data_IF_537332863995
#
_entry.id   IF_537332863995
#
_cell.length_a   1.000
_cell.length_b   1.000
_cell.length_c   1.000
_cell.angle_alpha   90.00
_cell.angle_beta   90.00
_cell.angle_gamma   90.00
#
_symmetry.space_group_name_H-M   'P 1'
#
loop_
_entity.id
_entity.type
_entity.pdbx_description
1 polymer ?
#
# COMPACT_ATOMS: atom_id res chain seq x y z
N UNK A 1 38.04 21.64 17.78
CA UNK A 1 36.87 22.42 17.66
C UNK A 1 36.42 23.31 16.03
N UNK A 2 37.33 22.97 15.19
CA UNK A 2 37.15 23.08 13.51
C UNK A 2 36.58 22.24 12.75
N UNK A 3 37.66 21.36 12.86
CA UNK A 3 37.06 19.74 12.65
C UNK A 3 35.80 18.95 12.99
N UNK A 4 35.77 19.39 14.50
CA UNK A 4 34.44 18.73 15.18
C UNK A 4 33.19 19.23 14.39
N UNK A 5 32.92 20.03 14.21
CA UNK A 5 31.97 21.70 13.75
C UNK A 5 31.48 20.77 12.11
N UNK A 6 32.95 20.80 11.55
CA UNK A 6 32.46 20.04 9.73
C UNK A 6 32.01 18.73 10.22
N UNK A 7 32.83 17.81 11.16
CA UNK A 7 31.93 16.44 11.37
C UNK A 7 30.71 16.60 11.47
N UNK A 8 29.81 17.41 12.25
CA UNK A 8 28.81 17.67 12.74
C UNK A 8 28.09 18.16 11.36
N UNK A 9 28.02 18.98 10.80
CA UNK A 9 27.92 19.83 9.34
C UNK A 9 28.01 18.47 8.98
N UNK A 10 28.81 18.01 8.23
CA UNK A 10 28.84 16.50 7.16
C UNK A 10 27.58 15.76 7.58
N UNK A 11 27.64 15.55 8.94
CA UNK A 11 26.50 14.36 9.36
C UNK A 11 25.05 15.04 8.87
N UNK A 12 24.91 16.21 9.39
CA UNK A 12 23.51 17.21 8.81
C UNK A 12 23.54 16.77 7.21
N UNK A 13 24.05 17.49 6.51
CA UNK A 13 23.98 17.21 4.75
C UNK A 13 23.81 15.74 4.33
N UNK A 14 24.34 14.93 5.33
CA UNK A 14 24.14 13.64 4.52
C UNK A 14 22.56 13.11 5.08
N UNK A 15 22.09 13.47 6.19
CA UNK A 15 20.44 13.57 5.68
C UNK A 15 19.57 14.18 5.19
N UNK A 16 20.30 15.42 5.07
CA UNK A 16 19.54 16.48 3.66
C UNK A 16 19.44 15.56 2.51
N UNK A 17 20.77 15.16 2.08
CA UNK A 17 20.83 14.52 0.92
C UNK A 17 20.11 13.33 0.46
N UNK A 18 20.41 12.07 1.47
CA UNK A 18 19.13 11.35 2.26
C UNK A 18 17.26 11.84 1.66
N UNK A 19 16.97 12.55 2.86
CA UNK A 19 15.85 13.10 2.79
C UNK A 19 15.42 13.73 1.23
N UNK A 20 16.52 14.51 0.76
CA UNK A 20 16.54 14.99 -1.08
C UNK A 20 15.79 14.02 -1.46
N UNK A 21 17.02 12.98 -1.66
CA UNK A 21 16.89 11.90 -2.66
C UNK A 21 15.57 10.56 -2.49
N UNK A 22 15.52 10.39 -1.10
CA UNK A 22 14.32 9.47 -1.41
C UNK A 22 12.49 10.06 -1.30
N UNK A 23 12.71 11.40 -1.45
CA UNK A 23 11.87 12.83 -1.71
C UNK A 23 11.34 12.73 -3.08
N UNK A 24 12.78 13.06 -3.63
CA UNK A 24 12.88 13.16 -5.25
C UNK A 24 12.54 12.46 -6.38
N UNK A 25 14.02 11.42 -5.97
CA UNK A 25 13.54 9.71 -7.38
C UNK A 25 12.89 8.90 -6.16
N UNK A 26 12.76 9.04 -5.05
CA UNK A 26 11.92 7.46 -4.60
C UNK A 26 12.67 6.69 -4.83
N UNK A 27 13.80 6.11 -5.19
CA UNK A 27 14.48 5.09 -5.76
C UNK A 27 14.90 4.62 -3.90
N UNK A 28 14.77 2.75 -3.95
CA UNK A 28 15.25 2.00 -2.88
C UNK A 28 17.11 1.95 -3.59
N UNK A 29 17.73 2.11 -2.47
CA UNK A 29 19.32 2.34 -2.37
C UNK A 29 19.59 1.34 -2.70
N UNK A 30 20.36 0.48 -3.69
CA UNK A 30 21.12 -0.02 -4.05
C UNK A 30 22.22 -1.01 -2.70
N UNK A 31 22.69 -0.29 -1.84
CA UNK A 31 23.03 -0.53 -0.45
C UNK A 31 22.34 -0.17 0.59
N UNK A 32 21.72 -1.05 1.16
CA UNK A 32 21.12 -1.40 2.63
C UNK A 32 21.35 -0.16 3.59
N UNK A 33 21.14 1.09 4.16
CA UNK A 33 21.64 1.80 4.83
C UNK A 33 21.70 1.05 6.32
N UNK A 34 22.78 1.47 7.29
CA UNK A 34 23.30 0.61 8.70
C UNK A 34 22.15 1.12 9.31
N UNK A 35 21.50 0.31 10.26
CA UNK A 35 20.28 0.93 11.19
C UNK A 35 20.54 1.96 12.60
N UNK A 36 21.74 2.61 12.15
CA UNK A 36 22.13 3.58 13.07
C UNK A 36 21.13 4.93 12.64
N UNK A 37 21.84 4.43 11.08
CA UNK A 37 21.07 5.71 9.77
C UNK A 37 19.77 5.93 10.01
N UNK A 38 19.07 4.65 9.43
CA UNK A 38 17.70 4.40 9.59
C UNK A 38 16.95 5.01 10.78
N UNK A 39 17.33 4.65 11.78
CA UNK A 39 17.02 4.84 13.01
C UNK A 39 16.64 6.36 13.32
N UNK A 40 18.41 7.17 13.40
CA UNK A 40 18.32 8.70 13.26
C UNK A 40 17.40 9.11 11.90
N UNK A 41 17.35 8.79 10.77
CA UNK A 41 16.14 9.31 9.74
C UNK A 41 15.10 9.36 10.42
N UNK A 42 14.88 8.01 10.63
CA UNK A 42 13.18 8.26 11.31
C UNK A 42 12.65 9.05 12.72
N UNK A 43 13.75 9.04 13.73
CA UNK A 43 13.59 10.28 14.42
C UNK A 43 13.68 11.24 14.25
N UNK A 44 14.43 12.12 13.23
CA UNK A 44 14.63 13.45 12.90
C UNK A 44 12.93 13.54 12.05
N UNK A 45 12.45 12.46 11.51
CA UNK A 45 11.19 12.58 10.76
C UNK A 45 9.72 12.83 12.18
N UNK A 46 10.15 11.95 12.84
CA UNK A 46 9.30 12.17 14.16
C UNK A 46 9.46 13.47 14.75
N UNK A 47 10.33 14.36 15.09
CA UNK A 47 10.71 15.32 15.84
C UNK A 47 10.25 16.26 15.40
N UNK A 48 9.52 16.68 13.96
CA UNK A 48 8.96 17.57 13.30
C UNK A 48 7.62 17.73 13.19
N UNK A 49 7.01 16.24 13.88
CA UNK A 49 5.83 15.90 14.37
C UNK A 49 5.38 17.26 15.17
N UNK A 50 3.89 17.64 15.28
CA UNK A 50 3.60 18.51 16.49
C UNK A 50 3.39 18.03 17.75
N UNK A 51 3.41 16.75 18.19
CA UNK A 51 3.36 15.83 19.44
C UNK A 51 4.67 15.80 20.04
N UNK A 52 5.69 16.02 19.53
CA UNK A 52 7.41 16.04 19.68
C UNK A 52 8.10 16.73 19.27
N UNK A 53 7.23 18.11 19.22
CA UNK A 53 8.44 19.47 18.84
C UNK A 53 8.86 19.62 20.48
N UNK A 54 9.85 19.73 20.29
CA UNK A 54 11.08 20.07 21.57
C UNK A 54 11.28 21.89 21.41
N UNK A 55 11.24 22.36 20.13
CA UNK A 55 11.15 23.91 20.59
C UNK A 55 9.80 24.85 20.98
N UNK A 56 9.48 23.97 21.77
CA UNK A 56 8.55 25.10 22.19
C UNK A 56 7.27 23.91 23.06
N UNK A 57 6.35 24.50 24.28
CA UNK A 57 5.31 23.83 24.77
C UNK A 57 4.32 23.82 23.94
N UNK A 58 4.18 22.73 23.30
CA UNK A 58 2.84 22.15 22.66
C UNK A 58 1.42 21.63 24.03
N UNK A 59 0.78 22.98 24.08
CA UNK A 59 -0.39 23.11 24.80
C UNK A 59 -1.61 22.84 23.78
N UNK A 60 -1.53 21.64 23.37
CA UNK A 60 -2.94 20.34 22.80
C UNK A 60 -4.19 20.99 23.49
N UNK A 61 -4.86 21.50 23.09
CA UNK A 61 -6.46 21.88 23.58
C UNK A 61 -6.94 20.59 22.76
N UNK A 62 -7.08 20.21 21.62
CA UNK A 62 -7.77 18.97 20.87
C UNK A 62 -8.21 17.58 21.63
N UNK A 63 -9.22 16.69 20.96
CA UNK A 63 -9.03 15.94 21.09
C UNK A 63 -8.26 14.53 20.50
N UNK A 64 -7.45 14.71 19.47
CA UNK A 64 -6.44 14.19 19.12
C UNK A 64 -4.77 14.63 18.79
N UNK A 65 -4.53 14.86 19.77
CA UNK A 65 -2.84 15.60 20.17
C UNK A 65 -1.91 14.83 20.25
N UNK A 66 -2.03 13.37 20.04
CA UNK A 66 -1.33 12.86 19.54
C UNK A 66 -0.24 12.29 21.13
N UNK A 67 -0.99 12.30 21.74
CA UNK A 67 -0.61 12.61 23.83
C UNK A 67 -0.25 10.33 23.57
N UNK A 68 0.90 10.11 23.98
CA UNK A 68 1.00 8.85 24.51
C UNK A 68 1.25 8.58 25.87
N UNK A 69 0.50 7.58 26.96
CA UNK A 69 0.73 7.06 27.63
C UNK A 69 1.88 6.61 28.12
N UNK A 70 2.18 5.06 27.09
CA UNK A 70 2.91 4.53 27.87
C UNK A 70 5.04 4.94 26.92
N UNK A 71 5.46 5.36 27.75
CA UNK A 71 6.91 5.08 27.25
C UNK A 71 7.63 4.13 26.35
N UNK A 72 6.48 2.73 26.87
CA UNK A 72 7.30 1.64 25.61
C UNK A 72 6.57 1.87 24.30
N UNK A 73 5.43 2.11 24.31
CA UNK A 73 4.94 2.49 23.60
C UNK A 73 4.99 3.73 22.21
N UNK A 74 5.66 4.75 22.68
CA UNK A 74 6.46 5.79 22.12
C UNK A 74 7.40 5.30 21.44
N UNK A 75 7.94 4.65 22.63
CA UNK A 75 9.65 3.72 21.91
C UNK A 75 9.60 3.25 20.35
N UNK A 76 8.60 1.83 20.72
CA UNK A 76 8.17 0.98 20.01
C UNK A 76 7.70 2.15 18.07
N UNK A 77 7.39 2.70 18.35
CA UNK A 77 6.82 3.97 17.30
C UNK A 77 7.63 4.94 17.10
N UNK A 78 8.75 5.02 17.23
CA UNK A 78 9.21 6.45 17.55
C UNK A 78 9.30 7.68 17.66
N UNK A 79 7.52 7.89 18.11
CA UNK A 79 7.40 9.16 18.89
C UNK A 79 6.02 9.18 18.05
N UNK A 80 5.96 8.24 16.39
CA UNK A 80 5.09 8.99 15.05
C UNK A 80 3.82 8.70 15.53
N UNK A 81 2.91 9.10 16.46
CA UNK A 81 1.74 9.06 17.29
C UNK A 81 0.02 9.68 16.14
N UNK A 82 0.59 10.74 14.97
CA UNK A 82 -0.73 10.73 14.49
C UNK A 82 -0.96 9.86 13.49
N UNK A 83 -0.71 9.15 13.09
CA UNK A 83 -0.62 8.50 12.04
C UNK A 83 -0.76 8.97 10.03
N UNK A 84 -1.36 8.27 9.46
CA UNK A 84 -0.78 8.97 8.10
C UNK A 84 -2.10 9.39 7.51
N UNK A 85 -2.12 10.29 6.66
CA UNK A 85 -3.31 10.97 6.33
C UNK A 85 -4.52 12.16 6.90
N UNK A 86 -5.42 12.26 6.18
CA UNK A 86 -6.46 13.06 7.32
C UNK A 86 -8.24 11.93 7.04
N UNK A 87 -9.06 12.60 7.57
CA UNK A 87 -10.07 11.73 7.91
C UNK A 87 -11.10 11.46 6.27
N UNK A 88 -10.45 12.30 5.29
CA UNK A 88 -10.85 12.09 4.04
C UNK A 88 -10.32 11.05 2.93
N UNK A 89 -8.77 11.14 3.13
CA UNK A 89 -8.29 10.97 2.24
C UNK A 89 -6.81 10.27 3.14
N UNK A 90 -6.27 9.46 2.96
CA UNK A 90 -5.14 8.58 3.42
C UNK A 90 -3.68 9.53 2.49
N UNK A 91 -3.71 9.72 1.26
CA UNK A 91 -2.91 11.02 0.23
C UNK A 91 -2.54 12.23 0.86
N UNK A 92 -3.55 12.38 1.77
CA UNK A 92 -3.36 14.41 1.99
C UNK A 92 -2.59 15.05 3.37
N UNK A 93 -1.55 15.42 2.76
CA UNK A 93 -0.64 15.80 4.01
C UNK A 93 -1.65 16.13 5.64
N UNK A 94 -1.23 15.68 6.61
CA UNK A 94 -1.22 16.02 7.72
C UNK A 94 -0.90 17.17 8.68
N UNK A 95 -1.44 18.49 8.88
CA UNK A 95 -0.80 19.66 9.15
C UNK A 95 0.03 19.09 10.14
N UNK A 96 -0.81 18.54 11.80
CA UNK A 96 -0.30 18.19 12.61
C UNK A 96 1.01 16.83 12.97
N UNK A 97 1.09 16.44 11.49
CA UNK A 97 1.99 15.84 11.77
C UNK A 97 2.76 15.56 10.08
N UNK A 98 3.66 16.47 10.00
CA UNK A 98 4.38 16.93 8.70
C UNK A 98 5.28 15.62 8.26
N UNK A 99 6.31 14.79 9.68
CA UNK A 99 6.82 13.67 9.65
C UNK A 99 6.21 12.52 8.85
N UNK A 100 5.14 11.87 10.05
CA UNK A 100 4.47 11.21 8.85
C UNK A 100 3.75 11.27 7.57
N UNK A 101 3.44 12.60 7.17
CA UNK A 101 3.20 13.12 6.05
C UNK A 101 4.54 12.70 5.01
N UNK A 102 5.87 13.11 5.59
CA UNK A 102 6.64 12.61 4.33
C UNK A 102 6.74 11.64 4.56
N UNK A 103 7.14 11.10 5.40
CA UNK A 103 7.42 9.67 5.70
C UNK A 103 6.69 8.57 4.61
N UNK A 104 5.06 8.65 4.73
CA UNK A 104 3.70 7.79 4.24
C UNK A 104 4.19 8.38 2.74
N UNK A 105 4.71 9.12 2.33
CA UNK A 105 5.13 10.01 0.89
C UNK A 105 6.19 9.10 0.47
N UNK A 106 7.50 9.08 1.11
CA UNK A 106 8.88 7.99 0.56
C UNK A 106 8.24 6.88 0.54
N UNK A 107 7.34 6.36 1.54
CA UNK A 107 7.17 4.67 1.70
C UNK A 107 6.45 4.19 -0.12
N UNK A 108 5.24 5.50 -0.24
CA UNK A 108 4.56 4.94 -1.33
C UNK A 108 5.42 5.22 -2.65
N UNK A 109 6.64 6.12 -2.51
CA UNK A 109 8.15 5.86 -3.72
C UNK A 109 8.29 4.61 -3.68
N UNK A 110 8.49 4.42 -2.32
CA UNK A 110 9.70 3.30 -2.64
C UNK A 110 9.02 1.82 -2.97
N UNK A 111 7.57 1.82 -2.58
CA UNK A 111 6.93 1.04 -2.99
C UNK A 111 6.29 0.86 -4.46
N UNK A 112 6.39 1.78 -4.98
CA UNK A 112 6.35 2.22 -6.40
C UNK A 112 7.85 1.51 -7.21
N UNK A 113 9.04 2.13 -6.78
CA UNK A 113 9.95 2.04 -6.86
C UNK A 113 9.96 0.22 -7.04
N UNK A 114 10.23 -0.35 -5.97
CA UNK A 114 9.87 -2.14 -5.39
C UNK A 114 9.13 -2.78 -6.96
N UNK A 115 8.11 -2.30 -6.68
CA UNK A 115 6.76 -2.53 -7.86
C UNK A 115 7.45 -2.65 -9.65
N UNK A 116 8.09 -1.37 -9.83
CA UNK A 116 9.29 -1.49 -11.38
C UNK A 116 10.14 -2.08 -11.20
N UNK A 117 10.79 -1.85 -10.27
CA UNK A 117 12.03 -2.83 -10.18
C UNK A 117 11.64 -4.03 -10.39
N UNK A 118 10.61 -4.95 -9.47
CA UNK A 118 9.82 -6.27 -9.94
C UNK A 118 9.34 -6.94 -10.90
N UNK A 119 9.76 -6.24 -12.54
CA UNK A 119 9.08 -6.34 -13.20
C UNK A 119 7.51 -6.00 -13.61
N UNK A 120 7.12 -4.88 -13.49
CA UNK A 120 6.16 -4.22 -13.90
C UNK A 120 6.42 -2.32 -14.04
N UNK A 121 7.38 -2.69 -14.93
CA UNK A 121 8.03 -0.81 -15.79
C UNK A 121 6.87 0.17 -15.55
N UNK A 122 5.38 -0.26 -16.25
CA UNK A 122 4.42 0.73 -16.40
C UNK A 122 4.09 1.27 -15.49
N UNK A 123 3.93 0.69 -14.61
CA UNK A 123 3.63 0.95 -12.82
C UNK A 123 3.72 2.69 -12.47
N UNK A 124 1.96 2.95 -12.90
CA UNK A 124 2.31 4.63 -12.67
C UNK A 124 2.73 5.47 -11.18
N UNK A 125 1.94 4.71 -10.19
CA UNK A 125 1.10 4.88 -9.04
C UNK A 125 1.16 3.78 -8.14
N UNK A 126 1.42 4.04 -6.79
CA UNK A 126 1.79 2.73 -5.61
C UNK A 126 1.50 4.02 -4.43
N UNK A 127 0.30 2.97 -3.35
CA UNK A 127 -0.02 3.13 -2.12
C UNK A 127 -0.08 2.14 -0.90
N UNK A 128 0.84 2.66 0.14
CA UNK A 128 1.14 1.63 1.20
C UNK A 128 -0.12 2.06 1.99
N UNK A 129 -1.31 0.70 2.15
CA UNK A 129 -2.63 0.91 2.99
C UNK A 129 -2.18 0.17 4.12
N UNK A 130 -2.28 0.89 5.86
CA UNK A 130 -2.40 -0.22 6.60
C UNK A 130 -3.32 -1.35 6.99
N UNK A 131 -3.66 -1.91 6.07
CA UNK A 131 -4.87 -2.90 5.94
C UNK A 131 -3.89 -4.24 5.47
N UNK A 132 -4.72 -5.61 5.47
CA UNK A 132 -4.34 -6.38 4.71
C UNK A 132 -4.61 -6.68 3.28
N UNK A 133 -4.39 -7.45 2.87
CA UNK A 133 -5.23 -7.41 0.84
C UNK A 133 -6.26 -7.61 1.00
N UNK A 134 -7.05 -8.33 1.72
CA UNK A 134 -8.40 -8.64 1.16
C UNK A 134 -8.97 -7.10 1.27
N UNK A 135 -8.59 -6.66 2.83
CA UNK A 135 -9.41 -5.52 3.12
C UNK A 135 -9.06 -4.29 2.09
N UNK A 136 -7.64 -4.28 1.45
CA UNK A 136 -6.96 -3.31 0.55
C UNK A 136 -7.87 -3.85 -0.96
N UNK A 137 -7.97 -5.26 -1.25
CA UNK A 137 -8.94 -5.56 -2.24
C UNK A 137 -10.60 -5.09 -2.27
N UNK A 138 -11.15 -4.83 -0.85
CA UNK A 138 -12.61 -4.21 -0.50
C UNK A 138 -12.37 -2.87 -0.67
N UNK A 139 -11.25 -2.02 -0.77
CA UNK A 139 -11.25 -0.68 -0.71
C UNK A 139 -10.83 -0.33 -2.26
N UNK A 140 -10.73 -1.30 -2.87
CA UNK A 140 -10.23 -0.82 -4.26
C UNK A 140 -11.93 -0.90 -5.11
N UNK A 141 -12.31 -1.96 -4.72
CA UNK A 141 -14.13 -2.26 -5.32
C UNK A 141 -14.70 -1.16 -4.74
N UNK A 142 -14.94 -1.12 -3.58
CA UNK A 142 -15.62 0.09 -2.75
C UNK A 142 -15.15 1.87 -3.84
N UNK A 143 -14.25 2.02 -3.94
CA UNK A 143 -13.72 2.98 -5.04
C UNK A 143 -14.22 3.43 -6.46
N UNK A 144 -14.58 1.62 -6.68
CA UNK A 144 -14.74 1.89 -8.50
C UNK A 144 -16.26 1.63 -8.35
N UNK A 145 -17.47 1.77 -7.17
CA UNK A 145 -18.71 1.56 -7.50
C UNK A 145 -18.84 3.10 -7.95
N UNK A 146 -17.45 3.82 -7.89
CA UNK A 146 -19.00 5.44 -8.25
C UNK A 146 -18.83 5.55 -9.75
N UNK A 147 -17.82 4.43 -10.47
CA UNK A 147 -17.80 4.42 -11.77
C UNK A 147 -18.42 3.82 -12.41
N UNK A 148 -19.22 2.95 -12.03
CA UNK A 148 -20.54 2.14 -12.11
C UNK A 148 -21.54 1.74 -10.92
N UNK A 149 -22.21 2.82 -10.99
CA UNK A 149 -23.45 2.85 -9.63
C UNK A 149 -24.23 1.57 -9.71
N UNK A 150 -24.69 0.86 -10.91
CA UNK A 150 -25.30 -0.16 -11.23
C UNK A 150 -25.09 -1.66 -11.12
N UNK A 151 -23.15 -1.72 -10.85
CA UNK A 151 -23.15 -2.45 -10.77
C UNK A 151 -23.33 -3.79 -9.24
N UNK A 152 -23.52 -4.48 -9.62
CA UNK A 152 -23.86 -5.44 -8.51
C UNK A 152 -23.05 -6.63 -7.81
N UNK A 153 -22.12 -7.21 -9.45
CA UNK A 153 -21.17 -8.11 -8.99
C UNK A 153 -19.81 -8.06 -9.52
N UNK A 154 -18.91 -8.98 -8.85
CA UNK A 154 -17.71 -9.25 -9.13
C UNK A 154 -17.47 -10.83 -9.57
N UNK A 155 -16.83 -10.74 -10.60
CA UNK A 155 -16.42 -11.99 -11.06
C UNK A 155 -14.66 -12.53 -10.29
N UNK A 156 -14.96 -13.77 -9.86
CA UNK A 156 -14.07 -14.40 -9.14
C UNK A 156 -13.55 -15.46 -10.10
N UNK A 157 -12.46 -15.23 -10.11
CA UNK A 157 -11.64 -16.48 -10.67
C UNK A 157 -10.99 -17.32 -9.75
N UNK A 158 -11.76 -18.21 -9.36
CA UNK A 158 -11.80 -19.09 -8.05
C UNK A 158 -10.43 -19.96 -7.96
N UNK A 159 -10.57 -19.55 -6.47
CA UNK A 159 -9.06 -19.36 -5.89
C UNK A 159 -9.52 -20.14 -4.56
N UNK A 160 -9.23 -20.76 -3.48
CA UNK A 160 -9.88 -21.98 -2.21
C UNK A 160 -8.97 -20.56 -1.00
N UNK A 161 -9.12 -19.12 -1.38
CA UNK A 161 -8.68 -18.09 -0.06
C UNK A 161 -9.43 -17.74 0.30
N UNK A 162 -9.98 -17.11 1.74
CA UNK A 162 -10.86 -17.22 2.17
C UNK A 162 -10.95 -15.49 2.67
N UNK A 163 -9.95 -15.00 2.61
CA UNK A 163 -9.68 -13.23 2.17
C UNK A 163 -10.04 -12.62 0.79
N UNK A 164 -9.49 -12.72 0.07
CA UNK A 164 -9.88 -12.35 -1.62
C UNK A 164 -11.15 -13.17 -1.70
N UNK A 165 -12.18 -13.69 -1.12
CA UNK A 165 -13.29 -13.99 -1.40
C UNK A 165 -14.10 -12.91 -0.76
N UNK A 166 -13.39 -13.13 0.62
CA UNK A 166 -14.63 -12.14 2.06
C UNK A 166 -14.46 -10.62 1.41
N UNK A 167 -13.55 -10.16 0.66
CA UNK A 167 -13.33 -8.78 0.21
C UNK A 167 -14.44 -8.80 -0.56
N UNK A 168 -14.85 -9.34 -1.61
CA UNK A 168 -15.88 -9.14 -2.21
C UNK A 168 -17.33 -8.82 -2.04
N UNK A 169 -17.91 -9.80 -0.73
CA UNK A 169 -18.66 -8.94 0.37
C UNK A 169 -18.80 -8.38 1.45
N UNK A 170 -17.00 -8.19 1.40
CA UNK A 170 -17.05 -6.72 2.51
C UNK A 170 -17.25 -5.16 2.11
N UNK A 171 -16.58 -5.82 0.54
CA UNK A 171 -17.07 -4.82 -0.27
C UNK A 171 -18.57 -3.87 -0.72
N UNK A 172 -19.45 -5.24 -0.78
CA UNK A 172 -20.95 -5.14 -0.65
C UNK A 172 -21.28 -5.35 -2.06
N UNK A 173 -20.61 -6.77 -2.87
CA UNK A 173 -20.90 -7.02 -4.17
C UNK A 173 -21.03 -8.95 -4.05
N UNK A 174 -21.73 -9.14 -4.86
CA UNK A 174 -22.18 -10.72 -5.13
C UNK A 174 -20.96 -10.83 -5.99
N UNK A 175 -20.75 -11.95 -5.74
CA UNK A 175 -19.27 -13.19 -6.53
C UNK A 175 -19.80 -13.93 -7.43
N UNK A 176 -19.58 -13.92 -8.67
CA UNK A 176 -19.97 -14.82 -9.82
C UNK A 176 -18.95 -15.46 -9.90
N UNK A 177 -18.65 -17.12 -9.21
CA UNK A 177 -17.71 -18.01 -9.70
C UNK A 177 -17.55 -18.40 -10.61
N UNK A 178 -15.96 -18.75 -10.91
CA UNK A 178 -15.53 -18.78 -12.86
C UNK A 178 -14.76 -20.08 -11.90
N UNK A 179 -15.15 -21.47 -12.49
CA UNK A 179 -14.26 -22.63 -11.82
C UNK A 179 -13.23 -22.73 -12.53
N UNK A 180 -12.00 -23.31 -12.13
CA UNK A 180 -10.99 -23.67 -12.88
C UNK A 180 -11.39 -25.41 -13.86
N UNK A 181 -10.66 -24.97 -14.85
CA UNK A 181 -10.09 -26.33 -15.70
C UNK A 181 -8.94 -26.52 -16.00
N UNK A 182 -8.69 -28.15 -16.05
CA UNK A 182 -7.94 -28.82 -16.28
C UNK A 182 -7.42 -28.45 -17.30
N UNK A 183 -6.12 -27.87 -17.24
CA UNK A 183 -5.39 -27.82 -18.57
C UNK A 183 -5.31 -28.62 -19.94
N UNK A 184 -4.77 -30.00 -19.48
CA UNK A 184 -5.63 -31.50 -20.32
C UNK A 184 -5.17 -32.45 -19.41
N UNK A 185 -6.31 -33.30 -20.34
CA UNK A 185 -6.11 -34.45 -19.37
C UNK A 185 -5.33 -35.78 -18.58
N UNK A 186 -3.62 -34.73 -19.28
CA UNK A 186 -2.40 -35.52 -18.40
C UNK A 186 -1.45 -34.84 -17.58
N UNK A 187 -2.40 -33.52 -17.18
CA UNK A 187 -1.72 -32.09 -16.68
C UNK A 187 -2.96 -31.91 -15.55
N UNK A 188 -2.61 -32.39 -14.01
CA UNK A 188 -3.60 -32.07 -12.95
C UNK A 188 -3.29 -30.27 -12.84
N UNK A 189 -2.55 -29.49 -13.69
CA UNK A 189 -2.57 -27.73 -13.55
C UNK A 189 -4.21 -27.62 -14.14
N UNK A 190 -4.84 -26.52 -13.13
CA UNK A 190 -5.62 -26.07 -13.07
C UNK A 190 -5.89 -24.95 -13.54
N UNK A 191 -6.46 -24.22 -14.92
CA UNK A 191 -6.33 -23.07 -15.53
C UNK A 191 -7.46 -22.34 -15.18
N UNK A 192 -7.51 -20.86 -15.85
CA UNK A 192 -8.50 -19.40 -16.08
C UNK A 192 -9.51 -20.57 -17.50
N UNK A 193 -10.72 -20.73 -17.01
CA UNK A 193 -12.18 -20.81 -17.83
C UNK A 193 -11.81 -19.22 -19.04
N UNK A 194 -11.76 -19.65 -19.33
CA UNK A 194 -11.84 -18.20 -20.45
C UNK A 194 -12.94 -18.26 -21.22
N UNK A 195 -13.77 -19.14 -21.44
CA UNK A 195 -14.57 -19.23 -22.28
C UNK A 195 -15.80 -18.94 -21.33
N UNK A 196 -16.01 -19.59 -20.30
CA UNK A 196 -16.87 -19.29 -19.45
C UNK A 196 -16.85 -17.99 -18.98
N UNK A 197 -15.64 -17.19 -18.42
CA UNK A 197 -15.42 -15.84 -18.20
C UNK A 197 -15.74 -15.10 -19.06
N UNK A 198 -15.39 -15.13 -20.90
CA UNK A 198 -15.65 -14.32 -21.79
C UNK A 198 -18.05 -14.37 -21.86
N UNK A 199 -17.97 -15.54 -21.54
CA UNK A 199 -19.44 -15.84 -22.04
C UNK A 199 -20.41 -14.60 -20.81
N UNK A 200 -19.78 -15.05 -19.50
CA UNK A 200 -20.30 -13.64 -18.31
C UNK A 200 -20.53 -12.44 -18.53
N UNK A 201 -19.02 -12.00 -19.28
CA UNK A 201 -18.79 -10.64 -19.46
C UNK A 201 -19.93 -10.06 -20.81
N UNK A 202 -20.05 -11.09 -21.55
CA UNK A 202 -20.58 -10.71 -22.74
C UNK A 202 -22.54 -10.18 -22.62
N UNK A 203 -23.04 -11.31 -21.40
CA UNK A 203 -23.95 -10.99 -20.92
C UNK A 203 -24.58 -10.48 -19.98
N UNK A 204 -23.53 -10.04 -19.19
CA UNK A 204 -23.32 -9.30 -17.58
C UNK A 204 -22.74 -8.11 -17.60
N UNK A 205 -21.70 -7.80 -18.75
CA UNK A 205 -21.49 -6.61 -18.26
C UNK A 205 -21.61 -5.75 -17.68
N UNK A 206 -22.59 -5.12 -17.23
CA UNK A 206 -23.28 -4.02 -17.25
C UNK A 206 -23.10 -4.07 -15.89
N UNK A 207 -23.72 -4.86 -15.19
CA UNK A 207 -23.92 -5.89 -13.86
C UNK A 207 -22.48 -5.54 -13.03
N UNK A 208 -21.79 -5.55 -13.80
CA UNK A 208 -20.07 -6.17 -12.94
C UNK A 208 -18.85 -5.28 -12.51
N UNK A 209 -18.84 -5.20 -11.62
CA UNK A 209 -17.72 -3.68 -11.65
C UNK A 209 -16.07 -4.33 -11.77
N UNK A 210 -15.85 -5.67 -11.63
CA UNK A 210 -14.41 -5.65 -11.84
C UNK A 210 -14.42 -7.39 -12.01
N UNK A 211 -13.19 -7.51 -12.76
CA UNK A 211 -13.22 -9.23 -12.46
C UNK A 211 -11.60 -9.37 -11.35
N UNK A 212 -11.72 -10.05 -10.56
CA UNK A 212 -10.77 -10.44 -9.55
C UNK A 212 -10.12 -11.71 -9.40
N UNK A 213 -8.97 -11.79 -10.45
CA UNK A 213 -7.95 -12.76 -10.88
C UNK A 213 -6.67 -12.82 -9.67
N UNK A 214 -6.06 -14.15 -9.83
CA UNK A 214 -5.30 -13.96 -8.98
C UNK A 214 -3.72 -14.86 -9.32
N UNK A 215 -2.71 -14.14 -9.35
CA UNK A 215 -1.58 -14.33 -9.53
C UNK A 215 -0.51 -15.75 -9.01
N UNK A 216 -0.67 -14.92 -7.85
CA UNK A 216 -0.05 -16.23 -6.78
C UNK A 216 -1.08 -16.95 -5.76
N UNK A 217 -0.80 -18.39 -6.10
CA UNK A 217 -1.74 -19.42 -5.13
C UNK A 217 -0.96 -20.62 -5.24
N UNK A 218 -1.86 -22.00 -4.51
CA UNK A 218 -1.46 -23.00 -3.89
C UNK A 218 -1.51 -23.88 -5.16
N UNK A 219 -0.56 -24.66 -5.56
CA UNK A 219 -0.69 -25.60 -6.52
C UNK A 219 -1.76 -26.95 -5.95
N UNK A 220 -2.39 -27.17 -7.22
CA UNK A 220 -2.39 -27.54 -8.91
C UNK A 220 -2.79 -25.73 -9.48
N UNK A 221 -3.67 -25.05 -8.83
CA UNK A 221 -3.55 -23.71 -9.42
C UNK A 221 -2.72 -23.38 -10.37
N UNK A 222 -2.69 -22.58 -11.36
CA UNK A 222 -1.85 -21.72 -12.34
C UNK A 222 -1.84 -20.31 -11.83
N UNK A 223 -1.00 -19.13 -12.14
CA UNK A 223 -1.50 -17.69 -12.25
C UNK A 223 -2.58 -17.97 -13.85
N UNK A 224 -3.19 -16.92 -12.93
CA UNK A 224 -4.64 -16.52 -14.08
C UNK A 224 -3.67 -15.91 -15.28
N UNK A 225 -4.22 -16.11 -16.50
CA UNK A 225 -3.49 -15.31 -18.04
C UNK A 225 -4.15 -13.92 -18.01
N UNK A 226 -3.39 -12.89 -17.44
CA UNK A 226 -3.73 -11.74 -17.41
C UNK A 226 -3.76 -11.26 -18.36
N UNK A 227 -3.40 -11.46 -19.28
CA UNK A 227 -3.20 -11.05 -21.09
C UNK A 227 -4.76 -11.08 -21.65
N UNK A 228 -4.98 -12.35 -21.32
CA UNK A 228 -5.73 -12.85 -22.13
C UNK A 228 -7.39 -12.51 -21.18
N UNK A 229 -7.31 -11.90 -19.83
CA UNK A 229 -8.02 -11.62 -19.03
C UNK A 229 -8.22 -9.96 -19.67
N UNK A 230 -7.42 -9.12 -19.70
CA UNK A 230 -7.39 -7.68 -20.14
C UNK A 230 -7.54 -7.38 -21.69
N UNK A 231 -7.35 -8.10 -22.45
CA UNK A 231 -8.09 -8.20 -23.78
C UNK A 231 -9.58 -8.32 -24.16
#
# INVERSE_FOLDING_TARGET
>A
MKAEAEALSRAGRSFDRLLFGLRHTGTIPEIGLPQHAVREFLMRLASVDSNNRFDGTSIGAGEREGRVCSALVHELHLGFAHGIGRSGNLTERQPKAIGCSILSEIANKLALDAIRFLGIPGAKAAMVVPVATGMALSLCLGAWRQTKAHAKFVVFLRIDQKSCFKSILTAGFEPIIVDCVRESPSNDSLITDLATLRLILEQRHHEIIAVLSATSGFAPRNPDSLVAIGE
#
